data_IF_151521937081
#
_entry.id   IF_151521937081
#
_cell.length_a   1.000
_cell.length_b   1.000
_cell.length_c   1.000
_cell.angle_alpha   90.00
_cell.angle_beta   90.00
_cell.angle_gamma   90.00
#
_symmetry.space_group_name_H-M   'P 1'
#
loop_
_entity.id
_entity.type
_entity.pdbx_description
1 polymer ?
#
# COMPACT_ATOMS: atom_id res chain seq x y z
N UNK A 1 8.32 -5.77 33.20
CA UNK A 1 7.30 -5.80 32.09
C UNK A 1 6.29 -7.13 31.92
N UNK A 2 5.03 -7.17 31.49
CA UNK A 2 4.06 -8.09 31.94
C UNK A 2 4.58 -9.24 30.60
N UNK A 3 5.20 -10.67 31.55
CA UNK A 3 5.61 -11.71 30.78
C UNK A 3 4.64 -11.92 29.79
N UNK A 4 4.99 -11.97 28.28
CA UNK A 4 3.90 -12.62 27.22
C UNK A 4 4.62 -13.76 26.14
N UNK A 5 5.14 -14.63 27.02
CA UNK A 5 5.65 -15.86 26.12
C UNK A 5 4.62 -16.35 24.81
N UNK A 6 5.68 -16.44 23.93
CA UNK A 6 5.20 -17.41 22.51
C UNK A 6 4.22 -18.32 22.83
N UNK A 7 2.97 -18.86 22.47
CA UNK A 7 1.79 -19.80 22.57
C UNK A 7 2.08 -21.01 22.03
N UNK A 8 1.97 -22.00 22.17
CA UNK A 8 2.16 -23.02 21.06
C UNK A 8 0.94 -22.99 19.70
N UNK A 9 1.05 -23.74 18.53
CA UNK A 9 0.19 -23.47 18.27
C UNK A 9 -1.82 -24.40 18.41
N UNK A 10 -1.46 -25.28 19.49
CA UNK A 10 -2.29 -26.49 20.10
C UNK A 10 -3.08 -24.78 21.30
N UNK A 11 -2.28 -23.99 22.03
CA UNK A 11 -2.42 -23.16 22.45
C UNK A 11 -3.53 -22.03 22.15
N UNK A 12 -3.07 -21.52 20.61
CA UNK A 12 -3.38 -20.40 19.80
C UNK A 12 -4.82 -21.15 19.16
N UNK A 13 -4.99 -22.70 19.08
CA UNK A 13 -6.06 -23.11 18.31
C UNK A 13 -7.00 -23.46 19.71
N UNK A 14 -7.10 -23.26 20.79
CA UNK A 14 -7.56 -23.68 21.98
C UNK A 14 -8.51 -22.29 22.55
N UNK A 15 -7.47 -20.96 22.29
CA UNK A 15 -7.49 -19.78 22.22
C UNK A 15 -8.61 -19.12 20.99
N UNK A 16 -9.11 -19.69 19.81
CA UNK A 16 -9.60 -19.22 19.26
C UNK A 16 -10.98 -20.09 19.22
N UNK A 17 -11.19 -20.87 19.69
CA UNK A 17 -12.22 -22.28 20.37
C UNK A 17 -13.04 -21.20 21.19
N UNK A 18 -11.98 -20.75 21.83
CA UNK A 18 -12.91 -20.27 23.16
C UNK A 18 -13.80 -18.43 22.88
N UNK A 19 -12.73 -18.32 21.88
CA UNK A 19 -13.67 -17.46 21.02
C UNK A 19 -14.84 -17.50 20.40
N UNK A 20 -15.42 -18.76 20.37
CA UNK A 20 -16.65 -19.27 19.41
C UNK A 20 -16.05 -19.11 17.49
N UNK A 21 -14.14 -19.85 17.52
CA UNK A 21 -13.92 -20.27 16.01
C UNK A 21 -14.74 -21.47 16.00
N UNK A 22 -15.26 -22.13 15.06
CA UNK A 22 -15.79 -23.24 14.85
C UNK A 22 -14.50 -24.44 13.99
N UNK A 23 -14.40 -25.56 14.47
CA UNK A 23 -13.73 -26.66 13.58
C UNK A 23 -14.10 -27.57 12.61
N UNK A 24 -15.15 -27.21 12.46
CA UNK A 24 -16.35 -27.95 11.74
C UNK A 24 -15.57 -28.52 10.26
N UNK A 25 -14.95 -27.69 9.66
CA UNK A 25 -14.94 -27.99 8.48
C UNK A 25 -13.20 -28.02 8.39
N UNK A 26 -12.25 -27.64 8.69
CA UNK A 26 -11.02 -27.37 9.70
C UNK A 26 -10.83 -28.03 10.79
N UNK A 27 -10.10 -29.36 10.59
CA UNK A 27 -10.46 -29.69 12.16
C UNK A 27 -9.28 -29.47 13.02
N UNK A 28 -9.20 -29.35 14.58
CA UNK A 28 -8.11 -28.97 15.23
C UNK A 28 -6.43 -28.88 14.59
N UNK A 29 -6.26 -30.53 14.29
CA UNK A 29 -5.27 -30.91 14.13
C UNK A 29 -4.59 -30.63 12.44
N UNK A 30 -5.15 -30.15 11.85
CA UNK A 30 -5.48 -29.19 9.92
C UNK A 30 -5.03 -28.14 10.77
N UNK A 31 -5.91 -27.09 11.89
CA UNK A 31 -5.46 -25.87 12.00
C UNK A 31 -4.22 -25.49 12.79
N UNK A 32 -3.62 -26.34 13.51
CA UNK A 32 -2.21 -26.82 14.23
C UNK A 32 -1.82 -26.35 13.27
N UNK A 33 -1.51 -27.89 11.95
CA UNK A 33 -0.56 -27.87 11.18
C UNK A 33 -0.40 -26.44 10.15
N UNK A 34 -1.27 -26.06 9.88
CA UNK A 34 -1.91 -24.62 9.13
C UNK A 34 -0.71 -23.28 10.00
N UNK A 35 -1.22 -23.29 11.44
CA UNK A 35 -0.31 -22.44 12.24
C UNK A 35 1.04 -22.37 12.43
N UNK A 36 1.42 -23.45 12.25
CA UNK A 36 2.70 -24.02 12.37
C UNK A 36 3.33 -23.72 10.81
N UNK A 37 2.60 -24.27 9.83
CA UNK A 37 4.00 -24.34 8.55
C UNK A 37 3.61 -23.28 7.17
N UNK A 38 2.36 -23.24 7.72
CA UNK A 38 1.88 -22.70 6.79
C UNK A 38 1.47 -21.28 6.49
N UNK A 39 1.15 -20.50 8.08
CA UNK A 39 0.87 -19.09 8.38
C UNK A 39 1.20 -19.26 10.01
N UNK A 40 1.76 -17.50 10.45
CA UNK A 40 1.71 -17.30 11.41
C UNK A 40 0.01 -16.72 12.39
N UNK A 41 0.28 -17.22 13.30
CA UNK A 41 -1.56 -16.79 14.19
C UNK A 41 -2.15 -14.90 13.91
N UNK A 42 -0.88 -14.39 14.37
CA UNK A 42 -1.56 -13.13 13.92
C UNK A 42 -1.93 -12.26 12.57
N UNK A 43 -1.41 -13.03 11.43
CA UNK A 43 -1.78 -12.95 10.21
C UNK A 43 -3.07 -13.93 9.73
N UNK A 44 -3.37 -15.11 10.42
CA UNK A 44 -4.99 -15.89 10.56
C UNK A 44 -5.79 -14.47 10.97
N UNK A 45 -5.29 -14.63 12.45
CA UNK A 45 -6.36 -13.75 13.11
C UNK A 45 -6.62 -12.39 12.48
N UNK A 46 -6.00 -11.81 12.25
CA UNK A 46 -6.24 -10.72 11.27
C UNK A 46 -7.85 -10.06 10.34
N UNK A 47 -7.73 -11.69 9.68
CA UNK A 47 -9.01 -11.53 8.91
C UNK A 47 -10.26 -11.73 9.95
N UNK A 48 -10.09 -12.53 11.09
CA UNK A 48 -11.53 -12.14 12.34
C UNK A 48 -12.22 -11.08 12.08
N UNK A 49 -11.27 -10.11 11.90
CA UNK A 49 -11.84 -8.65 11.97
C UNK A 49 -13.29 -8.63 10.63
N UNK A 50 -13.35 -9.51 9.95
CA UNK A 50 -14.37 -9.43 8.80
C UNK A 50 -15.64 -10.02 9.43
N UNK A 51 -15.51 -10.64 10.44
CA UNK A 51 -16.75 -11.66 10.54
C UNK A 51 -17.39 -11.09 12.21
N UNK A 52 -18.66 -11.49 12.33
CA UNK A 52 -19.57 -10.90 13.16
C UNK A 52 -19.52 -11.58 14.74
N UNK A 53 -19.87 -10.49 15.37
CA UNK A 53 -19.44 -11.45 16.81
C UNK A 53 -21.34 -10.82 17.57
N UNK A 54 -21.47 -11.86 18.59
CA UNK A 54 -22.28 -11.66 19.50
C UNK A 54 -22.30 -10.57 20.01
N UNK A 55 -22.81 -9.06 20.31
CA UNK A 55 -22.13 -7.82 21.32
C UNK A 55 -23.89 -7.40 21.80
N UNK A 56 -25.01 -8.30 21.74
CA UNK A 56 -26.16 -8.68 22.86
C UNK A 56 -25.05 -8.62 24.88
N UNK A 57 -24.95 -7.57 25.63
CA UNK A 57 -24.16 -7.94 26.88
C UNK A 57 -25.09 -9.09 27.46
N UNK A 58 -26.33 -9.13 27.58
CA UNK A 58 -27.32 -10.12 28.15
C UNK A 58 -27.03 -11.59 27.36
N UNK A 59 -26.88 -11.89 26.01
CA UNK A 59 -25.90 -13.41 26.16
C UNK A 59 -24.71 -13.89 26.47
N UNK A 60 -24.61 -15.26 26.82
CA UNK A 60 -23.76 -15.81 27.45
C UNK A 60 -22.60 -16.01 26.23
N UNK A 61 -23.05 -15.60 25.11
CA UNK A 61 -21.98 -15.69 23.75
C UNK A 61 -21.39 -14.45 23.42
N UNK A 62 -21.16 -12.91 24.36
CA UNK A 62 -21.12 -11.70 24.21
C UNK A 62 -19.52 -11.65 24.26
N UNK A 63 -19.25 -10.63 23.07
CA UNK A 63 -18.02 -11.01 21.94
C UNK A 63 -16.92 -12.12 21.61
N UNK A 64 -18.09 -13.37 21.18
CA UNK A 64 -17.34 -14.85 20.25
C UNK A 64 -18.15 -14.29 18.73
N UNK A 65 -17.34 -15.18 18.19
CA UNK A 65 -18.04 -15.24 16.91
C UNK A 65 -18.79 -15.69 16.24
N UNK A 66 -19.25 -15.18 15.46
CA UNK A 66 -20.91 -15.80 14.87
C UNK A 66 -20.53 -16.44 13.51
N UNK A 67 -20.76 -17.30 13.32
CA UNK A 67 -20.69 -18.22 12.61
C UNK A 67 -19.20 -18.25 11.98
N UNK A 68 -18.33 -18.54 12.53
CA UNK A 68 -16.64 -18.40 11.99
C UNK A 68 -16.30 -20.12 12.31
N UNK A 69 -15.48 -20.21 11.05
CA UNK A 69 -15.16 -21.53 11.39
C UNK A 69 -13.23 -21.53 10.56
N UNK A 70 -12.63 -21.79 11.21
CA UNK A 70 -10.97 -21.83 11.03
C UNK A 70 -10.91 -22.08 9.45
N UNK A 71 -11.66 -22.99 8.73
CA UNK A 71 -11.53 -23.26 7.07
C UNK A 71 -11.22 -21.57 6.85
N UNK A 72 -12.50 -20.44 7.21
CA UNK A 72 -12.94 -19.65 6.38
C UNK A 72 -11.54 -18.57 6.93
N UNK A 73 -10.76 -18.57 7.90
CA UNK A 73 -9.73 -17.91 8.18
C UNK A 73 -8.43 -18.19 7.37
N UNK A 74 -8.66 -19.48 7.04
CA UNK A 74 -7.29 -20.24 5.93
C UNK A 74 -7.69 -19.82 4.93
N UNK A 75 -8.64 -19.72 4.31
CA UNK A 75 -8.96 -19.55 2.68
C UNK A 75 -9.05 -17.52 2.72
N UNK A 76 -9.55 -16.99 3.34
CA UNK A 76 -9.28 -15.45 3.21
C UNK A 76 -7.72 -15.19 3.05
N UNK A 77 -6.74 -16.12 4.46
CA UNK A 77 -5.43 -15.91 4.05
C UNK A 77 -5.29 -16.69 2.40
N UNK A 78 -4.89 -17.09 2.07
CA UNK A 78 -5.26 -17.59 0.37
C UNK A 78 -5.54 -17.02 -0.43
N UNK A 79 -6.40 -16.37 -0.14
CA UNK A 79 -7.27 -15.12 -1.28
C UNK A 79 -6.51 -13.74 -1.18
N UNK A 80 -5.94 -13.74 -0.55
CA UNK A 80 -5.34 -12.75 0.03
C UNK A 80 -3.55 -12.35 -0.53
N UNK A 81 -3.60 -13.27 -0.09
CA UNK A 81 -1.86 -13.77 -0.75
C UNK A 81 -1.95 -13.66 -2.27
N UNK A 82 -3.30 -14.25 -2.86
CA UNK A 82 -3.30 -14.47 -4.42
C UNK A 82 -3.81 -13.34 -5.05
N UNK A 83 -4.43 -12.37 -4.39
CA UNK A 83 -4.74 -11.02 -4.45
C UNK A 83 -3.38 -10.07 -4.48
N UNK A 84 -2.42 -9.87 -3.29
CA UNK A 84 -1.56 -9.51 -3.20
C UNK A 84 -0.39 -9.81 -4.88
N UNK A 85 -0.29 -10.58 -5.26
CA UNK A 85 0.28 -11.61 -6.22
C UNK A 85 -0.09 -10.50 -7.34
N UNK A 86 -1.13 -10.81 -7.94
CA UNK A 86 -1.74 -9.88 -8.95
C UNK A 86 -1.78 -8.28 -8.53
N UNK A 87 -2.16 -7.76 -7.30
CA UNK A 87 -1.62 -6.19 -7.11
C UNK A 87 0.18 -6.10 -7.34
N UNK A 88 0.83 -7.03 -7.31
CA UNK A 88 2.19 -6.36 -7.47
C UNK A 88 2.44 -6.78 -8.76
N UNK A 89 1.87 -7.99 -9.63
CA UNK A 89 2.25 -7.82 -10.85
C UNK A 89 1.66 -6.87 -11.75
N UNK A 90 0.36 -6.27 -11.49
CA UNK A 90 0.33 -5.18 -12.28
C UNK A 90 0.42 -3.68 -12.48
N UNK A 91 0.80 -3.61 -10.98
CA UNK A 91 1.70 -2.75 -10.19
C UNK A 91 3.04 -2.61 -10.71
N UNK A 92 3.95 -3.73 -11.27
CA UNK A 92 4.71 -3.65 -11.85
C UNK A 92 5.20 -2.99 -13.25
N UNK A 93 3.96 -3.46 -14.08
CA UNK A 93 3.11 -2.62 -15.38
C UNK A 93 3.35 -1.28 -15.08
N UNK A 94 2.24 -0.95 -14.63
CA UNK A 94 2.26 0.51 -14.12
C UNK A 94 3.17 1.26 -13.97
N UNK A 95 4.32 1.06 -13.37
CA UNK A 95 5.42 1.25 -13.00
C UNK A 95 6.32 1.54 -14.20
N UNK A 96 6.24 0.85 -14.87
CA UNK A 96 7.37 0.38 -16.53
C UNK A 96 6.18 1.43 -17.23
N UNK A 97 5.27 1.55 -17.39
CA UNK A 97 4.27 2.26 -18.31
C UNK A 97 4.18 3.96 -17.91
N UNK A 98 4.18 4.15 -16.27
CA UNK A 98 4.44 5.56 -16.02
C UNK A 98 5.77 5.83 -16.41
N UNK A 99 6.62 5.25 -16.16
CA UNK A 99 8.29 5.30 -16.48
C UNK A 99 8.29 5.98 -18.04
N UNK A 100 7.75 5.54 -18.99
CA UNK A 100 7.77 5.38 -20.56
C UNK A 100 7.08 6.17 -20.81
N UNK A 101 5.25 6.80 -20.24
CA UNK A 101 4.99 7.92 -20.62
C UNK A 101 5.54 8.93 -20.25
N UNK A 102 6.53 9.48 -18.39
CA UNK A 102 7.18 10.47 -18.20
C UNK A 102 8.17 11.05 -19.51
N UNK A 103 8.46 9.75 -19.60
CA UNK A 103 10.15 9.57 -20.40
C UNK A 103 10.09 10.24 -21.54
N UNK A 104 8.50 10.05 -22.57
CA UNK A 104 8.37 10.58 -23.28
C UNK A 104 7.60 12.05 -23.50
N UNK A 105 7.15 12.34 -22.71
CA UNK A 105 6.41 13.77 -22.69
C UNK A 105 7.98 14.73 -21.93
N UNK A 106 9.07 14.50 -21.55
CA UNK A 106 9.98 15.04 -21.32
C UNK A 106 11.06 15.18 -22.65
N UNK A 107 11.21 14.19 -23.21
CA UNK A 107 11.54 14.24 -24.49
C UNK A 107 10.92 15.18 -25.63
N UNK A 108 9.55 14.76 -26.09
CA UNK A 108 8.81 15.59 -26.84
C UNK A 108 8.68 17.04 -26.47
N UNK A 109 9.00 17.84 -25.24
CA UNK A 109 9.37 19.23 -24.65
C UNK A 109 10.34 19.53 -24.22
N UNK A 110 11.18 18.93 -24.90
CA UNK A 110 12.53 19.51 -24.85
C UNK A 110 13.38 19.43 -23.80
N UNK A 111 13.06 19.23 -22.62
CA UNK A 111 13.06 19.24 -21.00
C UNK A 111 14.90 18.81 -20.67
N UNK A 112 15.10 19.49 -19.85
CA UNK A 112 16.81 19.20 -19.39
C UNK A 112 16.15 18.16 -18.19
N UNK A 113 16.76 16.79 -18.30
CA UNK A 113 16.62 15.83 -16.84
C UNK A 113 17.50 16.23 -15.98
N UNK A 114 18.39 17.27 -15.32
CA UNK A 114 19.09 17.53 -14.15
C UNK A 114 18.25 18.51 -13.77
N UNK A 115 17.56 19.56 -14.72
CA UNK A 115 16.92 21.09 -14.51
C UNK A 115 15.36 20.69 -13.58
N UNK A 116 15.11 19.55 -14.42
CA UNK A 116 13.61 18.47 -13.88
C UNK A 116 13.82 18.40 -12.31
N UNK A 117 14.83 17.60 -11.86
CA UNK A 117 15.61 17.04 -10.43
C UNK A 117 15.82 18.16 -9.63
N UNK A 118 16.82 18.99 -10.41
CA UNK A 118 16.55 20.03 -9.13
C UNK A 118 15.55 20.42 -8.83
N UNK A 119 14.64 21.01 -9.89
CA UNK A 119 13.45 21.60 -9.72
C UNK A 119 12.32 20.82 -8.73
N UNK A 120 12.13 19.83 -8.81
CA UNK A 120 11.59 18.64 -8.38
C UNK A 120 12.29 19.27 -6.82
N UNK A 121 13.54 18.79 -5.97
CA UNK A 121 14.08 18.44 -5.09
C UNK A 121 13.94 19.61 -4.40
N UNK A 122 13.89 20.72 -5.28
CA UNK A 122 13.60 22.40 -4.53
C UNK A 122 12.30 22.14 -4.41
N UNK A 123 10.84 22.24 -5.19
CA UNK A 123 9.81 21.81 -4.95
C UNK A 123 9.45 20.97 -3.23
N UNK A 124 9.83 19.71 -3.69
CA UNK A 124 9.53 18.66 -2.52
C UNK A 124 10.06 19.26 -1.29
N UNK A 125 11.19 19.92 -0.77
CA UNK A 125 11.93 20.55 0.06
C UNK A 125 11.25 21.69 0.61
N UNK A 126 10.64 22.96 0.11
CA UNK A 126 9.76 24.05 -0.05
C UNK A 126 8.30 22.97 0.91
N UNK A 127 8.39 22.18 -0.04
CA UNK A 127 6.81 22.00 0.37
C UNK A 127 6.94 21.06 1.51
N UNK A 128 7.35 20.47 2.55
CA UNK A 128 7.47 20.10 3.44
C UNK A 128 7.92 20.47 4.59
N UNK A 129 8.54 21.43 4.22
CA UNK A 129 9.66 23.14 5.07
C UNK A 129 7.55 23.77 5.43
N UNK A 130 6.65 24.02 4.48
CA UNK A 130 5.61 24.37 4.98
C UNK A 130 4.38 23.38 5.72
N UNK A 131 4.83 21.80 5.39
CA UNK A 131 4.03 21.49 6.06
C UNK A 131 4.57 21.02 7.35
N UNK A 132 5.73 21.26 8.01
CA UNK A 132 6.16 21.03 9.22
C UNK A 132 5.73 22.52 10.02
N UNK A 133 5.91 23.62 9.47
CA UNK A 133 5.61 24.83 9.87
C UNK A 133 4.13 25.01 9.75
N UNK A 134 2.94 24.24 9.35
CA UNK A 134 1.66 24.17 9.21
C UNK A 134 1.63 23.19 10.85
N UNK A 135 2.63 22.83 10.97
CA UNK A 135 2.03 21.92 11.91
C UNK A 135 3.09 21.84 13.38
N UNK A 136 4.08 22.66 13.38
CA UNK A 136 4.87 23.06 14.46
C UNK A 136 3.89 23.52 15.40
N UNK A 137 4.28 23.13 16.80
CA UNK A 137 3.55 24.23 17.84
C UNK A 137 4.59 24.41 18.55
N UNK A 138 5.32 25.76 18.66
CA UNK A 138 6.44 26.21 19.51
C UNK A 138 6.88 25.95 21.03
N UNK A 139 5.05 26.06 21.69
CA UNK A 139 4.78 26.10 22.98
C UNK A 139 5.08 24.62 23.54
N UNK A 140 5.23 23.42 22.46
CA UNK A 140 5.41 21.86 22.52
C UNK A 140 7.08 21.66 22.85
N UNK A 141 8.00 22.88 22.25
CA UNK A 141 9.38 22.20 21.63
C UNK A 141 9.88 23.53 23.15
N UNK A 142 9.62 24.16 23.84
CA UNK A 142 10.74 24.39 24.81
C UNK A 142 11.36 23.44 25.14
N UNK A 143 11.16 22.03 25.83
CA UNK A 143 11.98 21.16 26.61
C UNK A 143 12.90 20.78 25.83
N UNK A 144 12.30 20.45 24.49
CA UNK A 144 12.97 19.93 23.78
C UNK A 144 14.24 20.56 22.93
N UNK A 145 14.33 21.98 22.93
CA UNK A 145 14.97 22.93 23.09
C UNK A 145 16.01 22.82 23.91
N UNK A 146 15.47 23.24 24.96
CA UNK A 146 16.85 22.70 25.92
C UNK A 146 17.52 21.79 25.84
N UNK A 147 16.76 20.16 25.66
CA UNK A 147 17.35 19.29 26.54
C UNK A 147 18.37 19.17 24.87
N UNK A 148 18.25 19.92 23.71
CA UNK A 148 19.32 20.09 22.53
C UNK A 148 20.16 21.04 23.08
N UNK A 149 20.31 21.85 23.92
CA UNK A 149 21.23 22.83 24.08
C UNK A 149 22.04 22.06 25.47
N UNK A 150 21.76 21.39 25.95
CA UNK A 150 22.48 21.08 27.23
C UNK A 150 23.25 19.25 26.51
N UNK A 151 22.43 19.00 25.47
CA UNK A 151 22.93 17.63 24.24
C UNK A 151 24.42 18.83 23.83
N UNK A 152 24.28 19.77 23.31
CA UNK A 152 25.30 20.05 22.87
C UNK A 152 26.26 20.63 23.72
N UNK A 153 26.10 21.15 24.78
CA UNK A 153 27.19 21.29 25.92
C UNK A 153 27.96 20.41 26.23
N UNK A 154 27.78 19.28 26.23
CA UNK A 154 28.10 18.00 26.62
C UNK A 154 29.26 17.42 25.56
N UNK A 155 28.56 17.82 24.20
CA UNK A 155 29.45 17.36 22.70
C UNK A 155 30.91 17.73 23.05
N UNK A 156 31.23 18.74 23.56
CA UNK A 156 32.58 19.67 24.00
C UNK A 156 32.93 18.64 25.06
N UNK A 157 34.11 18.31 24.71
CA UNK A 157 34.89 17.24 25.41
C UNK A 157 34.38 15.90 25.63
N UNK A 158 33.36 15.51 25.11
CA UNK A 158 32.94 13.78 24.83
C UNK A 158 33.97 13.38 24.36
N UNK A 159 34.41 12.09 25.08
CA UNK A 159 34.97 10.87 24.14
C UNK A 159 33.95 10.70 23.27
N UNK A 160 34.94 9.73 21.97
CA UNK A 160 34.21 9.33 20.75
C UNK A 160 32.63 8.42 21.03
N UNK A 161 32.78 7.60 21.87
CA UNK A 161 31.22 6.73 21.92
C UNK A 161 30.17 7.14 22.92
N UNK A 162 30.84 8.58 23.54
CA UNK A 162 29.69 9.61 24.22
C UNK A 162 29.50 10.04 23.14
N UNK A 163 29.81 10.90 22.55
CA UNK A 163 29.43 11.51 21.34
C UNK A 163 28.48 11.47 20.40
N UNK A 164 28.77 10.02 20.19
CA UNK A 164 28.23 8.92 19.18
C UNK A 164 26.63 8.35 20.00
N UNK A 165 27.03 8.17 20.83
CA UNK A 165 25.19 8.14 21.73
C UNK A 165 24.20 9.46 22.02
N UNK A 166 25.25 10.88 22.38
CA UNK A 166 24.69 12.07 22.23
C UNK A 166 23.84 12.94 20.69
N UNK A 167 24.70 12.29 19.86
CA UNK A 167 24.13 12.56 18.45
C UNK A 167 23.17 11.41 18.01
N UNK A 168 22.81 10.42 18.57
CA UNK A 168 22.03 9.59 18.59
C UNK A 168 20.75 10.05 19.17
N UNK A 169 20.98 10.60 20.38
CA UNK A 169 20.22 11.57 21.52
C UNK A 169 19.51 12.82 20.53
N UNK A 170 20.34 13.51 19.90
CA UNK A 170 20.22 15.03 19.34
C UNK A 170 18.95 14.50 18.08
N UNK A 171 19.46 13.31 17.43
CA UNK A 171 18.61 13.01 15.97
C UNK A 171 17.37 12.65 16.50
N UNK A 172 16.87 11.69 17.82
CA UNK A 172 15.58 11.54 18.12
C UNK A 172 14.70 12.45 18.52
N UNK A 173 15.54 13.69 19.30
CA UNK A 173 15.21 14.88 19.91
C UNK A 173 14.27 15.37 18.33
N UNK A 174 15.06 15.75 17.24
CA UNK A 174 14.85 16.39 16.22
C UNK A 174 14.05 15.53 15.62
N UNK A 175 13.94 14.02 15.37
CA UNK A 175 13.04 13.51 14.16
C UNK A 175 11.72 13.69 14.98
N UNK A 176 11.29 13.43 16.56
CA UNK A 176 9.96 13.71 16.98
C UNK A 176 9.67 15.22 17.02
N UNK A 177 10.79 16.23 16.92
CA UNK A 177 10.24 17.42 17.01
C UNK A 177 9.78 17.98 15.15
N UNK A 178 10.32 17.27 14.09
CA UNK A 178 9.90 17.11 12.78
C UNK A 178 8.89 16.50 12.68
N UNK A 179 8.01 15.62 13.25
CA UNK A 179 7.62 14.50 13.27
C UNK A 179 7.50 13.29 12.40
N UNK A 180 8.89 13.43 12.03
CA UNK A 180 9.35 12.32 10.83
C UNK A 180 9.72 13.44 9.50
N UNK A 181 9.29 14.12 9.60
CA UNK A 181 9.36 14.99 8.35
C UNK A 181 11.06 15.65 7.98
N UNK A 182 11.22 14.89 6.99
CA UNK A 182 12.66 14.80 6.25
C UNK A 182 12.48 15.59 4.81
N UNK A 183 12.88 16.67 4.57
CA UNK A 183 13.00 17.62 3.57
C UNK A 183 13.53 16.77 2.18
N UNK A 184 14.83 16.25 2.53
CA UNK A 184 15.50 15.90 2.04
C UNK A 184 15.62 13.97 1.67
N UNK A 185 14.29 13.87 2.25
CA UNK A 185 13.85 11.76 2.08
C UNK A 185 13.89 11.43 0.67
N UNK A 186 13.80 12.23 -0.25
CA UNK A 186 13.75 11.79 -1.70
C UNK A 186 15.10 11.57 -2.09
N UNK A 187 16.03 12.54 -1.94
CA UNK A 187 17.49 12.29 -1.90
C UNK A 187 18.08 11.45 -1.64
N UNK A 188 18.04 11.51 0.23
CA UNK A 188 18.63 9.93 0.99
C UNK A 188 17.75 8.88 0.53
N UNK A 189 17.17 8.77 0.70
CA UNK A 189 16.51 7.43 -0.03
C UNK A 189 17.26 6.68 -1.50
N UNK A 190 17.95 7.34 -2.20
CA UNK A 190 18.84 6.96 -3.27
C UNK A 190 20.05 6.67 -2.98
N UNK A 191 20.92 7.26 -2.04
CA UNK A 191 21.84 7.27 -1.63
C UNK A 191 22.31 5.92 -0.95
N UNK A 192 21.22 5.50 -0.05
CA UNK A 192 21.61 4.36 0.35
C UNK A 192 21.19 2.98 0.17
N UNK A 193 21.03 2.81 -1.64
CA UNK A 193 21.08 2.31 -2.73
C UNK A 193 22.07 1.73 -3.05
N UNK A 194 23.15 2.41 -2.78
CA UNK A 194 24.83 1.96 -2.86
C UNK A 194 25.21 0.00 -2.30
N UNK A 195 24.57 -0.31 -1.40
CA UNK A 195 25.09 -1.08 -0.57
C UNK A 195 24.26 -2.17 -0.97
N UNK A 196 23.31 -2.33 -1.73
CA UNK A 196 22.42 -3.41 -2.41
C UNK A 196 23.47 -3.70 -4.25
N UNK A 197 23.64 -4.89 -4.11
CA UNK A 197 23.90 -5.79 -5.19
C UNK A 197 23.28 -5.87 -6.70
N UNK A 198 21.86 -4.99 -6.25
CA UNK A 198 21.19 -4.66 -7.38
C UNK A 198 21.21 -3.23 -8.24
N UNK A 199 21.46 -2.24 -7.65
CA UNK A 199 21.71 -0.98 -7.50
C UNK A 199 22.68 -0.40 -6.98
N UNK A 200 23.88 -0.75 -6.36
CA UNK A 200 25.65 -0.82 -6.22
C UNK A 200 26.07 0.25 -7.43
N UNK A 201 25.97 -0.29 -8.76
CA UNK A 201 27.01 0.27 -9.71
C UNK A 201 26.32 1.66 -10.64
N UNK A 202 24.82 1.71 -10.50
CA UNK A 202 24.31 2.88 -10.54
C UNK A 202 24.27 3.70 -9.34
N UNK A 203 23.99 3.68 -8.28
CA UNK A 203 23.85 4.56 -7.51
C UNK A 203 25.11 5.00 -7.05
N UNK A 204 25.97 4.09 -7.08
CA UNK A 204 27.85 4.44 -6.92
C UNK A 204 27.72 6.15 -7.95
N UNK A 205 27.40 5.82 -9.15
CA UNK A 205 27.60 6.41 -10.23
C UNK A 205 27.06 7.86 -10.25
N UNK A 206 25.59 7.57 -9.34
CA UNK A 206 24.45 8.87 -10.19
C UNK A 206 23.67 8.71 -8.93
N UNK A 207 23.78 8.15 -8.01
CA UNK A 207 23.42 8.52 -6.43
C UNK A 207 23.86 9.79 -5.90
N UNK A 208 24.61 10.66 -6.37
CA UNK A 208 24.77 12.26 -5.94
C UNK A 208 23.93 13.06 -6.40
N UNK A 209 23.39 14.16 -6.03
CA UNK A 209 22.69 14.95 -6.50
C UNK A 209 23.59 15.81 -7.61
N UNK A 210 24.68 16.10 -7.63
CA UNK A 210 25.27 16.49 -8.47
C UNK A 210 25.63 15.59 -10.16
N UNK A 211 25.31 14.40 -9.31
CA UNK A 211 25.48 13.55 -10.99
C UNK A 211 24.25 12.79 -11.40
N UNK A 212 23.29 13.13 -10.90
CA UNK A 212 21.89 12.00 -10.73
C UNK A 212 21.22 13.55 -12.26
N UNK A 213 20.67 12.67 -13.20
CA UNK A 213 19.51 12.78 -13.65
C UNK A 213 18.32 12.45 -13.78
N UNK A 214 16.95 12.50 -14.71
CA UNK A 214 16.12 11.85 -14.49
C UNK A 214 15.98 10.12 -14.83
N UNK A 215 16.88 9.94 -16.20
CA UNK A 215 16.84 8.63 -16.19
C UNK A 215 17.19 7.76 -15.27
N UNK A 216 18.45 8.68 -14.62
CA UNK A 216 19.45 7.27 -13.56
C UNK A 216 17.79 7.59 -12.24
N UNK A 217 17.32 8.73 -12.11
CA UNK A 217 16.57 8.89 -11.07
C UNK A 217 15.44 7.52 -11.18
N UNK A 218 14.74 7.68 -12.33
CA UNK A 218 13.62 6.91 -12.51
C UNK A 218 13.78 5.11 -12.71
N UNK A 219 15.35 4.83 -12.47
CA UNK A 219 15.83 3.32 -12.03
C UNK A 219 16.03 3.07 -10.79
N UNK A 220 16.26 4.36 -10.05
CA UNK A 220 16.55 3.91 -8.37
C UNK A 220 15.73 4.24 -7.61
N UNK A 221 14.53 5.09 -7.74
CA UNK A 221 13.56 5.27 -6.93
C UNK A 221 12.48 4.09 -7.13
N UNK A 222 12.18 4.05 -5.45
CA UNK A 222 10.67 3.65 -5.66
C UNK A 222 9.35 4.14 -6.00
N UNK A 223 8.57 2.81 -6.54
CA UNK A 223 7.04 3.89 -6.91
C UNK A 223 6.60 5.09 -6.26
N UNK A 224 6.66 4.82 -5.19
CA UNK A 224 6.55 6.33 -4.54
C UNK A 224 6.94 7.67 -5.01
N UNK A 225 8.50 7.36 -5.25
CA UNK A 225 9.05 8.42 -5.93
C UNK A 225 8.80 8.87 -7.78
N UNK A 226 8.76 7.86 -8.09
CA UNK A 226 8.05 7.86 -9.49
C UNK A 226 6.90 8.75 -9.66
N UNK A 227 5.85 8.33 -8.62
CA UNK A 227 4.41 9.15 -8.69
C UNK A 227 4.72 11.04 -7.83
N UNK A 228 5.75 10.86 -7.29
CA UNK A 228 5.86 12.44 -6.73
C UNK A 228 6.24 12.84 -8.31
N UNK A 229 7.27 12.64 -8.73
CA UNK A 229 8.20 13.15 -10.09
C UNK A 229 6.74 13.00 -11.17
N UNK A 230 6.06 12.39 -11.30
CA UNK A 230 5.28 12.49 -11.91
C UNK A 230 3.56 13.51 -11.91
N UNK A 231 3.01 13.98 -10.71
CA UNK A 231 3.10 14.87 -10.49
C UNK A 231 3.64 16.04 -10.87
N UNK A 232 4.92 16.22 -9.70
CA UNK A 232 5.13 17.34 -9.94
C UNK A 232 5.83 18.31 -11.83
N UNK A 233 5.99 17.11 -12.37
CA UNK A 233 5.94 17.06 -13.96
C UNK A 233 4.95 17.57 -14.61
N UNK A 234 3.81 17.09 -14.21
CA UNK A 234 2.52 16.98 -15.54
C UNK A 234 1.52 17.83 -14.40
N UNK A 235 1.67 18.83 -13.34
CA UNK A 235 0.99 19.32 -12.78
C UNK A 235 1.75 20.61 -12.21
N UNK A 236 2.72 20.62 -12.28
CA UNK A 236 3.49 21.83 -11.58
C UNK A 236 4.37 22.26 -12.67
N UNK A 237 5.22 21.36 -13.36
CA UNK A 237 6.68 22.19 -14.38
C UNK A 237 5.79 22.16 -15.72
N UNK A 238 5.18 21.40 -16.17
CA UNK A 238 5.12 21.46 -17.43
C UNK A 238 3.45 22.17 -17.89
N UNK A 239 3.60 23.00 -18.42
CA UNK A 239 2.33 24.20 -19.32
C UNK A 239 1.50 23.26 -19.73
N UNK A 240 1.74 21.95 -20.98
CA UNK A 240 0.75 21.56 -21.62
C UNK A 240 0.36 20.44 -21.17
N UNK A 241 -1.32 20.55 -20.95
CA UNK A 241 -1.57 19.02 -20.08
C UNK A 241 -1.75 18.02 -20.99
N UNK A 242 -1.64 17.44 -20.40
CA UNK A 242 -1.91 15.39 -20.88
C UNK A 242 -2.79 14.96 -20.44
N UNK A 243 -3.93 14.34 -21.14
CA UNK A 243 -5.01 14.26 -20.97
C UNK A 243 -5.17 12.36 -20.19
N UNK A 244 -3.74 11.39 -20.76
CA UNK A 244 -3.59 10.32 -20.21
C UNK A 244 -2.97 10.87 -18.55
N UNK A 245 -2.53 11.75 -18.62
CA UNK A 245 -1.74 12.01 -16.69
C UNK A 245 -3.45 12.79 -16.29
N UNK A 246 -4.02 13.23 -16.77
CA UNK A 246 -5.40 13.76 -15.92
C UNK A 246 -6.29 12.80 -15.75
N UNK A 247 -6.41 11.38 -16.71
CA UNK A 247 -7.36 10.22 -16.36
C UNK A 247 -6.87 9.79 -15.79
N UNK A 248 -5.58 9.43 -15.17
CA UNK A 248 -5.09 8.77 -13.99
C UNK A 248 -4.82 9.45 -12.43
N UNK A 249 -4.69 10.66 -12.61
CA UNK A 249 -4.60 11.51 -11.15
C UNK A 249 -4.86 11.46 -10.19
N UNK A 250 -6.15 10.73 -9.78
CA UNK A 250 -7.45 10.51 -8.75
C UNK A 250 -6.71 8.62 -8.03
N UNK A 251 -6.71 8.13 -9.37
CA UNK A 251 -6.04 6.62 -8.75
C UNK A 251 -4.54 6.32 -8.19
N UNK A 252 -3.75 7.27 -8.42
CA UNK A 252 -1.87 7.44 -8.07
C UNK A 252 -2.24 6.88 -6.35
N UNK A 253 -3.17 7.08 -5.81
CA UNK A 253 -3.00 7.13 -3.97
C UNK A 253 -3.28 6.22 -3.44
N UNK A 254 -4.61 5.42 -4.29
CA UNK A 254 -5.46 4.14 -4.36
C UNK A 254 -4.24 3.33 -4.42
N UNK A 255 -3.82 3.53 -6.07
CA UNK A 255 -2.80 1.87 -6.49
C UNK A 255 -1.43 2.48 -5.49
N UNK A 256 -0.76 3.07 -4.99
CA UNK A 256 0.65 3.28 -4.18
C UNK A 256 0.05 3.01 -2.89
N UNK A 257 -1.48 3.11 -2.05
CA UNK A 257 -1.73 2.37 -1.13
C UNK A 257 -1.61 0.96 -1.24
N UNK A 258 -2.50 0.65 -1.85
CA UNK A 258 -2.92 -1.24 -1.87
C UNK A 258 -1.66 -2.23 -2.53
N UNK A 259 -0.31 -1.07 -3.45
CA UNK A 259 0.89 -1.66 -4.03
C UNK A 259 1.82 -1.75 -2.74
N UNK A 260 1.76 -0.96 -1.78
CA UNK A 260 2.65 -1.26 -0.60
C UNK A 260 2.09 -1.89 0.62
N UNK A 261 0.70 -2.27 0.85
CA UNK A 261 0.35 -3.21 1.53
C UNK A 261 0.20 -4.25 1.12
N UNK A 262 0.33 -4.75 -0.47
CA UNK A 262 0.56 -5.84 -1.31
C UNK A 262 2.22 -6.34 -0.77
N UNK A 263 3.06 -5.32 -1.04
CA UNK A 263 4.65 -5.14 -0.95
C UNK A 263 4.85 -5.46 0.17
N UNK A 264 4.56 -5.56 1.34
CA UNK A 264 4.63 -5.58 2.65
C UNK A 264 4.05 -6.28 3.49
N UNK A 265 3.53 -7.50 2.43
CA UNK A 265 3.09 -8.78 3.01
C UNK A 265 1.49 -8.92 4.15
N UNK A 266 0.90 -7.32 3.92
CA UNK A 266 -0.13 -6.63 5.08
C UNK A 266 -1.54 -7.53 4.15
N UNK A 267 -2.05 -7.52 5.09
CA UNK A 267 -3.46 -8.64 5.02
C UNK A 267 -4.81 -7.63 4.62
N UNK A 268 -4.95 -7.50 3.36
CA UNK A 268 -5.21 -6.23 2.27
C UNK A 268 -6.96 -6.57 2.31
N UNK A 269 -7.23 -7.83 2.26
CA UNK A 269 -8.71 -8.25 2.50
C UNK A 269 -9.10 -7.82 4.07
N UNK A 270 -8.66 -7.87 4.86
CA UNK A 270 -9.50 -7.38 6.16
C UNK A 270 -9.78 -6.22 6.26
N UNK A 271 -9.63 -5.61 5.20
CA UNK A 271 -10.20 -3.83 5.11
C UNK A 271 -11.41 -4.27 4.88
N UNK A 272 -12.15 -5.21 4.24
CA UNK A 272 -13.85 -5.48 3.75
C UNK A 272 -14.69 -5.62 4.78
N UNK A 273 -14.23 -5.76 6.05
CA UNK A 273 -14.95 -5.45 7.42
C UNK A 273 -14.94 -3.54 8.03
N UNK A 274 -14.14 -3.04 7.36
CA UNK A 274 -13.80 -1.38 7.77
C UNK A 274 -14.65 -0.36 6.50
N UNK A 275 -14.74 1.01 6.84
CA UNK A 275 -15.24 1.91 6.13
C UNK A 275 -14.01 2.57 5.71
N UNK A 276 -14.30 3.14 4.47
CA UNK A 276 -13.17 4.01 4.03
C UNK A 276 -13.86 5.73 4.15
N UNK A 277 -12.70 6.34 4.71
CA UNK A 277 -13.23 7.85 5.64
C UNK A 277 -13.81 8.39 4.28
N UNK A 278 -12.63 8.63 3.51
CA UNK A 278 -12.27 9.58 2.48
C UNK A 278 -12.50 8.68 1.17
N UNK A 279 -13.29 8.49 0.58
CA UNK A 279 -13.43 7.95 -0.77
C UNK A 279 -13.52 8.67 -2.07
N UNK A 280 -12.79 8.10 -3.02
CA UNK A 280 -12.29 9.16 -4.31
C UNK A 280 -13.53 9.13 -5.16
N UNK A 281 -14.50 9.66 -5.37
CA UNK A 281 -15.95 9.71 -5.74
C UNK A 281 -15.73 9.35 -7.42
N UNK A 282 -14.11 9.86 -7.63
CA UNK A 282 -14.39 9.26 -9.70
C UNK A 282 -13.91 7.78 -10.05
N UNK A 283 -13.58 7.15 -8.89
CA UNK A 283 -13.40 5.60 -8.93
C UNK A 283 -15.06 4.89 -9.33
N UNK A 284 -15.57 5.70 -8.39
CA UNK A 284 -16.96 4.44 -8.61
C UNK A 284 -17.42 5.39 -9.99
N UNK A 285 -17.57 6.41 -10.41
CA UNK A 285 -17.97 6.74 -11.69
C UNK A 285 -17.23 6.12 -12.99
N UNK A 286 -15.94 6.25 -13.34
CA UNK A 286 -15.39 5.30 -13.90
C UNK A 286 -15.90 3.71 -13.89
N UNK A 287 -15.63 3.28 -12.66
CA UNK A 287 -15.98 1.70 -12.34
C UNK A 287 -17.69 1.44 -13.34
N UNK A 288 -18.72 2.54 -12.64
CA UNK A 288 -19.60 2.39 -13.82
C UNK A 288 -19.81 2.59 -15.29
N UNK A 289 -18.86 3.84 -15.24
CA UNK A 289 -18.39 4.30 -17.41
C UNK A 289 -17.87 3.59 -17.86
N UNK A 290 -16.57 2.68 -17.33
CA UNK A 290 -15.39 2.42 -18.38
C UNK A 290 -15.51 0.71 -17.68
N UNK A 291 -16.19 0.71 -16.68
CA UNK A 291 -16.21 -1.05 -16.38
C UNK A 291 -17.50 -1.79 -16.47
N UNK A 292 -18.54 -0.87 -16.62
CA UNK A 292 -20.17 -1.29 -16.91
C UNK A 292 -20.50 -1.68 -15.60
N UNK A 293 -20.03 -1.71 -14.25
CA UNK A 293 -20.65 -2.44 -13.33
C UNK A 293 -21.55 -1.48 -12.24
N UNK A 294 -22.63 -2.69 -12.29
CA UNK A 294 -23.75 -2.47 -11.60
C UNK A 294 -23.64 -0.67 -10.66
N UNK A 295 -25.00 -0.49 -10.66
CA UNK A 295 -25.10 0.69 -9.88
C UNK A 295 -24.81 0.22 -8.34
N UNK A 296 -25.73 -1.13 -8.24
CA UNK A 296 -25.39 -0.99 -6.42
C UNK A 296 -24.53 -1.68 -6.06
N UNK A 297 -23.93 -2.30 -7.27
CA UNK A 297 -22.36 -2.84 -7.09
C UNK A 297 -21.52 -2.07 -6.80
N UNK A 298 -21.47 -0.69 -7.68
CA UNK A 298 -20.62 0.31 -7.47
C UNK A 298 -20.50 1.06 -5.98
N UNK A 299 -21.61 1.22 -5.64
CA UNK A 299 -22.10 1.96 -4.14
C UNK A 299 -20.91 1.14 -3.45
N UNK A 300 -20.30 0.09 -3.47
CA UNK A 300 -19.80 -0.70 -2.62
C UNK A 300 -18.15 -0.62 -2.35
N UNK A 301 -18.12 0.22 -3.74
CA UNK A 301 -16.24 0.53 -4.04
C UNK A 301 -16.12 1.86 -3.10
N UNK A 302 -17.08 2.48 -2.76
CA UNK A 302 -16.84 3.76 -1.96
C UNK A 302 -16.85 3.33 -0.44
N UNK A 303 -16.69 1.84 0.05
CA UNK A 303 -17.41 1.69 1.23
C UNK A 303 -16.39 0.47 1.70
N UNK A 304 -15.45 -0.40 1.12
CA UNK A 304 -14.55 -0.88 1.25
C UNK A 304 -13.22 -1.00 1.12
N UNK A 305 -12.11 -0.50 1.58
CA UNK A 305 -10.70 0.60 1.12
C UNK A 305 -9.90 -1.01 0.18
N UNK A 306 -10.59 -2.07 0.36
CA UNK A 306 -9.67 -2.86 -0.64
C UNK A 306 -10.46 -2.85 -1.89
N UNK A 307 -11.84 -2.55 -2.03
CA UNK A 307 -12.68 -2.74 -3.37
C UNK A 307 -12.05 -1.72 -4.27
N UNK A 308 -12.25 -0.11 -3.06
CA UNK A 308 -11.73 1.26 -3.79
C UNK A 308 -10.25 1.11 -4.44
N UNK A 309 -9.51 0.52 -3.91
CA UNK A 309 -8.13 0.36 -3.95
C UNK A 309 -7.79 -0.43 -5.52
N UNK A 310 -8.23 -1.51 -5.36
CA UNK A 310 -8.29 -2.36 -6.36
C UNK A 310 -9.12 -2.16 -7.38
N UNK A 311 -10.32 -1.73 -7.63
CA UNK A 311 -10.95 -0.63 -8.36
C UNK A 311 -10.04 0.39 -9.14
N UNK A 312 -9.32 1.19 -8.57
CA UNK A 312 -8.56 2.13 -8.80
C UNK A 312 -7.28 1.22 -9.61
N UNK A 313 -6.60 0.09 -9.55
CA UNK A 313 -5.79 -0.39 -10.13
C UNK A 313 -6.18 -1.03 -11.08
N UNK A 314 -7.41 -1.45 -11.22
CA UNK A 314 -7.72 -2.01 -12.89
C UNK A 314 -8.16 -1.03 -13.36
N UNK A 315 -8.36 0.22 -13.59
CA UNK A 315 -8.56 1.59 -14.38
C UNK A 315 -7.29 2.06 -14.05
N UNK A 316 -6.44 1.81 -13.53
CA UNK A 316 -5.32 3.00 -14.11
C UNK A 316 -4.71 2.05 -14.96
N UNK A 317 -4.25 0.35 -14.37
CA UNK A 317 -3.45 -0.45 -15.35
C UNK A 317 -3.94 -0.15 -17.08
N UNK A 318 -5.82 -0.20 -17.18
CA UNK A 318 -6.28 -0.16 -18.31
C UNK A 318 -6.05 1.19 -18.74
N UNK A 319 -5.95 2.16 -18.39
CA UNK A 319 -5.47 3.98 -19.06
C UNK A 319 -4.32 3.80 -19.26
N UNK A 320 -3.28 3.25 -18.76
CA UNK A 320 -1.73 3.32 -19.09
C UNK A 320 -1.18 2.53 -19.76
N UNK A 321 -1.38 0.86 -19.64
CA UNK A 321 -0.54 -0.45 -20.55
C UNK A 321 -1.46 0.28 -21.52
N UNK A 322 -0.59 0.35 -22.93
CA UNK A 322 -0.87 0.14 -24.14
C UNK A 322 -0.91 -1.63 -24.98
N UNK A 323 0.11 -2.38 -24.06
CA UNK A 323 0.51 -3.27 -24.73
C UNK A 323 -0.50 -4.56 -24.83
N UNK A 324 -0.38 -4.91 -25.80
CA UNK A 324 -1.25 -6.17 -26.21
C UNK A 324 -1.09 -7.54 -25.55
N UNK A 325 0.14 -7.63 -25.50
CA UNK A 325 0.66 -9.01 -24.67
C UNK A 325 0.57 -8.98 -23.29
N UNK A 326 1.37 -7.62 -22.52
CA UNK A 326 0.84 -7.23 -21.28
C UNK A 326 -1.05 -7.33 -20.93
N UNK A 327 -1.12 -6.66 -21.72
CA UNK A 327 -3.11 -6.74 -21.35
C UNK A 327 -3.46 -8.15 -21.24
N UNK A 328 -3.51 -8.66 -22.32
CA UNK A 328 -3.89 -10.05 -22.53
C UNK A 328 -3.64 -11.04 -21.08
N UNK A 329 -2.37 -11.42 -20.73
CA UNK A 329 -1.67 -11.82 -19.77
C UNK A 329 -2.41 -11.39 -18.38
N UNK A 330 -2.99 -9.96 -17.87
CA UNK A 330 -3.23 -9.07 -17.09
C UNK A 330 -5.17 -9.52 -16.80
N UNK A 331 -5.42 -9.56 -17.82
CA UNK A 331 -6.71 -10.36 -18.08
C UNK A 331 -6.74 -11.68 -17.66
N UNK A 332 -5.72 -12.62 -18.29
CA UNK A 332 -5.92 -14.11 -17.53
C UNK A 332 -5.96 -14.33 -16.13
N UNK A 333 -4.85 -13.61 -15.77
CA UNK A 333 -4.37 -13.55 -14.12
C UNK A 333 -5.77 -12.57 -13.82
N UNK A 334 -6.48 -11.77 -13.82
CA UNK A 334 -7.55 -11.22 -13.51
C UNK A 334 -8.98 -12.66 -13.45
N UNK A 335 -8.86 -12.87 -14.85
CA UNK A 335 -9.98 -14.39 -14.41
C UNK A 335 -9.47 -15.69 -13.60
N UNK A 336 -8.92 -15.70 -13.46
CA UNK A 336 -8.17 -16.68 -12.43
C UNK A 336 -7.91 -16.57 -11.31
N UNK A 337 -7.95 -15.66 -10.87
CA UNK A 337 -8.00 -14.93 -9.86
C UNK A 337 -9.32 -15.12 -9.17
N UNK A 338 -10.25 -14.53 -9.59
CA UNK A 338 -12.21 -14.34 -9.61
C UNK A 338 -12.30 -15.83 -9.84
N UNK A 339 -11.96 -16.78 -10.19
CA UNK A 339 -12.84 -18.06 -10.04
C UNK A 339 -12.04 -18.43 -8.78
N UNK A 340 -10.93 -18.23 -8.20
CA UNK A 340 -10.59 -18.42 -6.79
C UNK A 340 -10.92 -17.85 -5.86
N UNK A 341 -11.48 -17.08 -6.29
CA UNK A 341 -12.61 -15.88 -4.96
C UNK A 341 -14.43 -16.54 -5.30
N UNK A 342 -14.30 -17.09 -5.98
CA UNK A 342 -16.00 -17.97 -6.52
C UNK A 342 -15.49 -19.11 -6.24
N UNK A 343 -14.71 -19.89 -6.09
CA UNK A 343 -14.57 -21.06 -5.69
C UNK A 343 -15.51 -21.63 -4.26
N UNK A 344 -14.90 -20.40 -3.14
CA UNK A 344 -15.74 -21.33 -1.77
C UNK A 344 -16.55 -19.91 -1.35
N UNK A 345 -16.94 -19.20 -2.09
CA UNK A 345 -17.95 -17.85 -1.81
C UNK A 345 -19.11 -18.15 -1.09
N UNK A 346 -19.38 -19.89 -0.76
CA UNK A 346 -20.43 -20.57 0.25
C UNK A 346 -19.78 -19.96 1.12
N UNK A 347 -18.77 -20.04 1.69
CA UNK A 347 -17.82 -20.36 3.36
C UNK A 347 -18.25 -18.74 3.82
N UNK A 348 -18.74 -17.38 3.34
CA UNK A 348 -19.07 -16.09 3.26
C UNK A 348 -20.30 -15.54 3.11
N UNK A 349 -21.53 -16.46 3.14
CA UNK A 349 -22.47 -15.86 2.31
C UNK A 349 -23.54 -15.19 4.09
N UNK A 350 -23.11 -15.89 4.99
CA UNK A 350 -23.79 -15.85 6.27
C UNK A 350 -23.00 -14.59 6.80
N UNK A 351 -21.89 -13.51 6.06
CA UNK A 351 -21.23 -12.44 7.05
C UNK A 351 -21.81 -11.70 5.64
N UNK A 352 -22.91 -10.91 5.50
CA UNK A 352 -23.25 -9.91 4.57
C UNK A 352 -21.79 -9.04 3.59
N UNK A 353 -21.46 -8.23 4.51
CA UNK A 353 -20.05 -7.34 4.33
C UNK A 353 -18.94 -8.22 3.49
N UNK A 354 -18.62 -9.40 3.97
CA UNK A 354 -17.68 -10.19 3.47
C UNK A 354 -18.10 -10.65 2.03
N UNK A 355 -19.64 -11.18 2.14
CA UNK A 355 -20.07 -11.98 0.56
C UNK A 355 -20.10 -10.94 -0.24
N UNK A 356 -20.78 -9.12 -0.12
CA UNK A 356 -20.68 -8.34 -0.84
C UNK A 356 -19.38 -7.92 -1.34
N UNK A 357 -18.31 -7.94 -0.34
CA UNK A 357 -16.76 -7.39 -0.32
C UNK A 357 -16.44 -8.71 -1.91
N UNK A 358 -16.31 -9.43 -1.40
CA UNK A 358 -16.13 -10.58 -2.30
C UNK A 358 -16.38 -10.97 -3.51
N UNK A 359 -18.01 -10.36 -4.16
CA UNK A 359 -18.74 -10.61 -5.25
C UNK A 359 -18.12 -8.92 -5.58
N UNK A 360 -18.33 -8.47 -4.99
CA UNK A 360 -17.42 -6.62 -5.98
C UNK A 360 -16.60 -6.80 -6.18
N UNK A 361 -15.53 -7.52 -5.58
CA UNK A 361 -13.97 -7.93 -6.12
C UNK A 361 -14.35 -8.79 -7.42
N UNK A 362 -14.67 -9.74 -7.54
CA UNK A 362 -15.31 -10.76 -8.60
C UNK A 362 -15.85 -9.89 -9.64
N UNK A 363 -16.57 -9.03 -9.38
CA UNK A 363 -17.16 -8.26 -10.53
C UNK A 363 -15.99 -7.51 -11.36
N UNK A 364 -15.04 -6.71 -10.04
CA UNK A 364 -14.02 -5.82 -10.44
C UNK A 364 -12.99 -6.49 -11.77
N UNK A 365 -12.89 -7.57 -11.04
CA UNK A 365 -12.29 -8.64 -11.69
C UNK A 365 -12.69 -9.10 -13.54
N UNK A 366 -14.00 -9.00 -13.67
CA UNK A 366 -14.37 -10.09 -14.44
C UNK A 366 -14.09 -8.67 -15.65
N UNK A 367 -15.24 -7.30 -15.05
CA UNK A 367 -15.38 -6.05 -16.05
C UNK A 367 -13.81 -6.17 -16.32
N UNK A 368 -12.73 -6.11 -15.83
CA UNK A 368 -11.47 -4.95 -16.15
C UNK A 368 -11.30 -6.18 -16.72
N UNK A 369 -11.16 -7.13 -16.85
CA UNK A 369 -10.30 -8.50 -17.52
C UNK A 369 -11.19 -8.53 -18.78
N UNK A 370 -12.15 -8.07 -19.27
CA UNK A 370 -13.34 -8.01 -20.45
C UNK A 370 -12.56 -6.65 -21.33
N UNK A 371 -12.12 -5.44 -20.35
CA UNK A 371 -11.72 -4.18 -21.31
C UNK A 371 -10.33 -4.04 -21.63
N UNK A 372 -9.85 -5.25 -20.70
CA UNK A 372 -8.18 -5.15 -21.45
C UNK A 372 -8.21 -5.75 -22.81
N UNK A 373 -8.90 -7.37 -22.33
CA UNK A 373 -9.27 -8.02 -23.75
C UNK A 373 -9.60 -7.20 -24.93
N UNK A 374 -10.67 -6.11 -24.52
CA UNK A 374 -11.33 -5.53 -25.88
C UNK A 374 -10.31 -4.80 -26.75
N UNK A 375 -9.46 -3.95 -26.52
CA UNK A 375 -8.32 -3.31 -26.90
C UNK A 375 -7.40 -3.62 -27.41
N UNK A 376 -7.44 -5.40 -27.67
CA UNK A 376 -6.66 -6.25 -28.82
C UNK A 376 -7.10 -6.77 -30.10
N UNK A 377 -7.89 -5.98 -30.74
CA UNK A 377 -8.18 -6.38 -31.58
C UNK A 377 -8.38 -4.82 -32.65
#
# INVERSE_FOLDING_TARGET
MKDRPLISAERQVAHLAERGVRFDIMGPEDAIAFLRDKNFFFKVKAFAKCFSRYWDPASENYGRYVNLDFAYLAELTRLDHHLREVVLSMTLDIEHYMKVHLNRAMMDDGADGKEVLDLLFAHERERKERLLEERFDPRRSSAAIERIGAIADRLDGADGAEQARLLLELLHIAEDQTLGIDPEHLERSISYLGDSNYTRDLANKYGRREDMYVWNYLELVSFGGIIVLYKFYFYELRKARSEKAESVKQLLFPVKALRNAAAHNGNVLNTIGQRLQKPVGAIATAAKEELGIDRELVALTRRFPVVHDFTALVLYFDRIVNDADARSEKAACLHALRERFLKRADYFEKQIELDRGIRVLGEVMRSGAEAMSSDSL
#
